data_IF_346029804530
#
_entry.id   IF_346029804530
#
_cell.length_a   1.000
_cell.length_b   1.000
_cell.length_c   1.000
_cell.angle_alpha   90.00
_cell.angle_beta   90.00
_cell.angle_gamma   90.00
#
_symmetry.space_group_name_H-M   'P 1'
#
loop_
_entity.id
_entity.type
_entity.pdbx_description
1 polymer ?
#
# COMPACT_ATOMS: atom_id res chain seq x y z
N UNK A 1 7.65 27.12 22.53
CA UNK A 1 7.70 25.45 22.62
C UNK A 1 6.56 25.19 22.09
N UNK A 2 6.08 24.24 20.52
CA UNK A 2 5.01 24.27 20.18
C UNK A 2 5.56 23.51 18.76
N UNK A 3 6.06 21.92 18.24
CA UNK A 3 6.33 21.96 16.86
C UNK A 3 6.81 20.74 16.57
N UNK A 4 5.61 19.78 17.92
CA UNK A 4 5.84 18.12 17.26
C UNK A 4 4.98 17.36 17.42
N UNK A 5 3.87 17.80 16.89
CA UNK A 5 2.83 17.52 16.96
C UNK A 5 2.43 16.86 15.25
N UNK A 6 2.87 17.82 14.31
CA UNK A 6 2.67 18.11 13.13
C UNK A 6 3.53 16.77 12.28
N UNK A 7 4.29 16.17 12.82
CA UNK A 7 5.04 15.32 11.71
C UNK A 7 4.36 13.45 12.00
N UNK A 8 3.54 13.32 13.06
CA UNK A 8 2.74 11.92 12.96
C UNK A 8 2.03 11.79 11.88
N UNK A 9 1.92 10.45 11.16
CA UNK A 9 1.24 10.14 10.46
C UNK A 9 -0.56 10.04 11.37
N UNK A 10 -0.93 10.96 10.15
CA UNK A 10 -2.50 10.39 11.13
C UNK A 10 -3.59 9.21 11.13
N UNK A 11 -3.96 9.10 12.39
CA UNK A 11 -4.84 7.79 13.12
C UNK A 11 -5.20 7.04 12.51
N UNK A 12 -5.99 7.47 11.32
CA UNK A 12 -6.62 6.40 9.95
C UNK A 12 -5.69 5.68 9.28
N UNK A 13 -4.44 6.50 8.96
CA UNK A 13 -2.98 5.68 7.90
C UNK A 13 -2.66 4.75 9.29
N UNK A 14 -2.67 5.47 10.59
CA UNK A 14 -1.95 4.20 10.95
C UNK A 14 -2.89 2.82 11.18
N UNK A 15 -4.03 2.99 11.78
CA UNK A 15 -4.71 1.96 11.88
C UNK A 15 -4.78 0.79 10.64
N UNK A 16 -4.88 1.72 9.47
CA UNK A 16 -4.90 0.99 7.73
C UNK A 16 -3.84 0.22 7.63
N UNK A 17 -2.51 0.66 8.16
CA UNK A 17 -1.15 -0.36 8.33
C UNK A 17 -1.43 -1.06 9.07
N UNK A 18 -1.25 -0.99 10.18
CA UNK A 18 -1.58 -1.89 11.46
C UNK A 18 -2.24 -3.17 10.90
N UNK A 19 -3.56 -3.09 9.62
CA UNK A 19 -4.33 -4.27 9.13
C UNK A 19 -3.59 -4.56 8.17
N UNK A 20 -2.84 -3.82 7.36
CA UNK A 20 -1.93 -4.49 6.02
C UNK A 20 -0.79 -5.40 7.00
N UNK A 21 -0.24 -5.17 8.25
CA UNK A 21 0.56 -5.62 8.76
C UNK A 21 0.21 -7.23 9.26
N UNK A 22 -1.12 -6.99 9.75
CA UNK A 22 -1.99 -8.29 10.45
C UNK A 22 -2.30 -9.01 9.35
N UNK A 23 -2.55 -8.37 7.88
CA UNK A 23 -2.85 -9.46 6.64
C UNK A 23 -1.67 -9.94 6.40
N UNK A 24 -0.23 -9.40 6.20
CA UNK A 24 0.53 -10.07 5.69
C UNK A 24 1.73 -10.16 6.17
N UNK A 25 2.11 -10.18 7.51
CA UNK A 25 3.03 -10.37 8.21
C UNK A 25 3.14 -11.89 9.11
N UNK A 26 3.73 -11.91 9.89
CA UNK A 26 4.33 -13.23 11.00
C UNK A 26 2.86 -13.60 11.56
N UNK A 27 1.70 -12.88 11.69
CA UNK A 27 0.18 -13.45 12.10
C UNK A 27 -0.38 -14.28 10.58
N UNK A 28 -0.30 -13.38 9.77
CA UNK A 28 -0.65 -14.14 8.29
C UNK A 28 0.04 -15.71 8.36
N UNK A 29 1.42 -15.73 8.50
CA UNK A 29 1.80 -16.93 8.23
C UNK A 29 1.55 -17.98 9.48
N UNK A 30 1.09 -17.68 10.26
CA UNK A 30 0.66 -18.62 11.69
C UNK A 30 -1.11 -18.69 11.59
N UNK A 31 -1.44 -19.00 9.98
CA UNK A 31 -2.68 -19.49 9.83
C UNK A 31 -3.88 -18.70 9.52
N UNK A 32 -4.02 -17.28 9.86
CA UNK A 32 -4.65 -16.51 9.76
C UNK A 32 -5.69 -17.05 8.71
N UNK A 33 -7.23 -17.76 8.90
CA UNK A 33 -8.12 -17.98 8.03
C UNK A 33 -8.51 -17.35 6.99
N UNK A 34 -8.69 -17.43 5.64
CA UNK A 34 -8.95 -16.84 4.33
C UNK A 34 -9.54 -15.83 4.48
N UNK A 35 -10.88 -15.86 5.13
CA UNK A 35 -12.28 -15.36 5.38
C UNK A 35 -11.91 -13.65 6.08
N UNK A 36 -10.70 -13.99 7.20
CA UNK A 36 -10.50 -13.51 8.04
C UNK A 36 -9.64 -12.37 7.40
N UNK A 37 -8.39 -13.23 6.95
CA UNK A 37 -7.24 -12.47 5.82
C UNK A 37 -7.79 -11.20 5.31
N UNK A 38 -9.18 -11.81 4.07
CA UNK A 38 -9.85 -10.73 3.44
C UNK A 38 -10.40 -9.78 4.19
N UNK A 39 -11.53 -10.59 4.98
CA UNK A 39 -12.11 -9.09 6.00
C UNK A 39 -11.09 -8.15 6.71
N UNK A 40 -10.02 -8.42 6.96
CA UNK A 40 -8.93 -7.50 7.58
C UNK A 40 -8.30 -6.90 6.29
N UNK A 41 -7.64 -7.36 5.53
CA UNK A 41 -7.54 -6.24 4.13
C UNK A 41 -8.66 -5.76 3.89
N UNK A 42 -9.84 -5.59 3.57
CA UNK A 42 -10.97 -4.94 3.13
C UNK A 42 -11.41 -3.62 4.06
N UNK A 43 -10.79 -3.67 5.07
CA UNK A 43 -10.86 -3.00 6.64
C UNK A 43 -10.04 -2.18 6.03
N UNK A 44 -8.72 -2.32 6.12
CA UNK A 44 -7.25 -1.62 5.40
C UNK A 44 -7.41 -0.44 4.65
N UNK A 45 -8.38 -0.90 3.53
CA UNK A 45 -8.38 -0.37 2.40
C UNK A 45 -9.56 0.54 2.93
N UNK A 46 -10.40 0.40 3.38
CA UNK A 46 -11.99 1.58 3.85
C UNK A 46 -11.42 2.27 4.55
N UNK A 47 -10.40 2.14 5.89
CA UNK A 47 -10.27 3.02 6.68
C UNK A 47 -9.03 3.56 6.23
N UNK A 48 -8.45 3.29 5.37
CA UNK A 48 -7.01 4.30 4.06
C UNK A 48 -8.49 5.17 3.52
N UNK A 49 -9.30 5.14 2.69
CA UNK A 49 -10.17 5.84 1.69
C UNK A 49 -11.01 6.98 2.22
N UNK A 50 -11.03 6.20 3.61
CA UNK A 50 -12.32 7.22 4.41
C UNK A 50 -11.05 8.28 5.19
N UNK A 51 -10.19 8.50 5.45
CA UNK A 51 -8.86 8.67 6.03
C UNK A 51 -9.25 10.23 5.50
N UNK A 52 -9.46 11.59 6.07
CA UNK A 52 -9.41 12.31 5.42
C UNK A 52 -7.87 12.47 5.60
N UNK A 53 -6.97 13.42 4.38
CA UNK A 53 -5.43 13.80 4.98
C UNK A 53 -4.66 15.04 4.14
N UNK A 54 -4.33 15.64 4.74
CA UNK A 54 -3.59 16.53 4.03
C UNK A 54 -2.48 16.35 2.70
N UNK A 55 -2.30 17.79 2.09
CA UNK A 55 -1.01 16.90 0.10
C UNK A 55 -0.22 16.57 1.07
N UNK A 56 0.63 16.21 1.99
CA UNK A 56 1.63 15.53 2.35
C UNK A 56 1.97 14.30 2.89
N UNK A 57 0.37 13.87 3.35
CA UNK A 57 0.27 12.36 3.49
C UNK A 57 -0.50 11.49 2.59
N UNK A 58 -1.03 12.38 1.43
CA UNK A 58 -1.08 11.35 0.21
C UNK A 58 -0.61 10.65 -0.24
N UNK A 59 0.67 10.22 -0.54
CA UNK A 59 1.71 9.70 -1.39
C UNK A 59 1.53 7.86 -0.15
N UNK A 60 1.32 8.20 0.79
CA UNK A 60 1.38 7.00 1.86
C UNK A 60 -0.31 6.68 1.91
N UNK A 61 -1.08 7.24 1.81
CA UNK A 61 -2.01 7.31 1.76
C UNK A 61 -2.90 6.20 0.31
N UNK A 62 -2.18 6.50 -0.77
CA UNK A 62 -2.26 5.81 -2.03
C UNK A 62 -1.65 4.84 -1.81
N UNK A 63 -0.30 4.83 -1.27
CA UNK A 63 0.21 3.31 -0.90
C UNK A 63 -0.39 2.52 -0.68
N UNK A 64 -0.94 2.53 1.06
CA UNK A 64 -1.88 2.18 1.73
C UNK A 64 -2.78 1.56 0.70
N UNK A 65 -3.63 2.17 0.24
CA UNK A 65 -5.01 1.64 -0.75
C UNK A 65 -4.63 0.82 -1.71
N UNK A 66 -3.18 1.35 -2.38
CA UNK A 66 -2.67 0.56 -3.24
C UNK A 66 -2.58 -0.71 -3.02
N UNK A 67 -1.13 -1.09 -1.94
CA UNK A 67 -1.20 -2.47 -1.14
C UNK A 67 -2.47 -3.68 -1.04
N UNK A 68 -3.67 -2.74 -0.48
CA UNK A 68 -4.83 -3.47 0.14
C UNK A 68 -5.54 -4.12 -1.18
N UNK A 69 -5.55 -3.26 -2.16
CA UNK A 69 -6.55 -3.94 -3.31
C UNK A 69 -5.10 -4.81 -4.34
N UNK A 70 -3.96 -4.94 -3.97
CA UNK A 70 -3.14 -6.19 -4.40
C UNK A 70 -3.55 -7.07 -3.87
N UNK A 71 -3.36 -6.72 -2.58
CA UNK A 71 -3.52 -8.37 -1.73
C UNK A 71 -4.86 -8.78 -1.64
N UNK A 72 -5.81 -8.19 -1.87
CA UNK A 72 -7.41 -8.45 -2.75
C UNK A 72 -7.44 -8.82 -3.53
N UNK A 73 -6.35 -8.87 -4.48
CA UNK A 73 -6.76 -9.30 -5.88
C UNK A 73 -7.30 -8.56 -7.05
N UNK A 74 -6.96 -6.98 -6.60
CA UNK A 74 -7.83 -6.43 -7.80
C UNK A 74 -6.59 -5.49 -8.29
N UNK A 75 -5.68 -6.20 -8.88
CA UNK A 75 -4.60 -5.33 -9.73
C UNK A 75 -4.64 -4.21 -10.53
N UNK A 76 -6.23 -4.46 -11.11
CA UNK A 76 -6.46 -3.35 -12.01
C UNK A 76 -6.61 -2.04 -11.38
N UNK A 77 -7.15 -2.06 -10.37
CA UNK A 77 -7.64 -0.69 -9.38
C UNK A 77 -7.22 -0.66 -8.58
N UNK A 78 -5.23 -0.86 -8.39
CA UNK A 78 -4.27 -0.95 -7.59
C UNK A 78 -3.19 -0.36 -8.65
N UNK A 79 -3.42 -0.34 -9.84
CA UNK A 79 -2.32 0.64 -10.38
C UNK A 79 -2.47 2.15 -10.49
N UNK A 80 -3.57 2.68 -10.51
CA UNK A 80 -3.17 4.34 -10.19
C UNK A 80 -3.08 4.66 -8.79
N UNK A 81 -3.92 4.11 -7.40
CA UNK A 81 -3.01 4.60 -6.56
C UNK A 81 -1.97 4.07 -5.95
N UNK A 82 -1.20 2.92 -6.49
CA UNK A 82 0.27 2.50 -6.46
C UNK A 82 0.78 4.02 -7.67
N UNK A 83 0.91 4.26 -8.76
CA UNK A 83 1.73 5.16 -9.71
C UNK A 83 1.22 6.73 -9.15
N UNK A 84 0.25 6.73 -8.17
CA UNK A 84 0.48 8.19 -7.37
C UNK A 84 1.30 7.96 -6.04
N UNK A 85 1.10 6.80 -5.89
CA UNK A 85 2.49 7.14 -4.32
C UNK A 85 3.66 7.17 -4.76
N UNK A 86 3.93 6.01 -6.22
CA UNK A 86 5.31 6.09 -6.75
C UNK A 86 6.13 7.24 -7.01
N UNK A 87 5.50 8.56 -7.22
CA UNK A 87 5.42 10.21 -7.74
C UNK A 87 6.43 10.30 -6.44
N UNK A 88 6.27 10.08 -4.98
CA UNK A 88 6.76 10.57 -3.91
C UNK A 88 7.82 9.78 -3.21
N UNK A 89 9.16 9.90 -3.48
CA UNK A 89 10.30 9.33 -2.75
C UNK A 89 10.31 8.43 -1.80
N UNK A 90 9.30 8.93 -0.35
CA UNK A 90 9.53 8.30 0.70
C UNK A 90 8.25 7.22 0.43
N UNK A 91 7.39 7.23 -0.90
CA UNK A 91 7.04 5.86 -0.75
C UNK A 91 7.00 5.30 -2.26
N UNK A 92 8.26 5.74 -2.86
CA UNK A 92 8.39 5.15 -4.77
C UNK A 92 8.89 3.86 -4.57
N UNK A 93 9.93 3.07 -3.92
CA UNK A 93 10.24 1.65 -3.73
C UNK A 93 9.16 1.07 -3.13
N UNK A 94 8.57 0.88 -2.47
CA UNK A 94 7.30 -0.25 -2.28
C UNK A 94 6.07 0.19 -3.06
N UNK A 95 5.87 1.73 -3.61
CA UNK A 95 5.20 1.55 -4.75
C UNK A 95 5.29 0.92 -6.15
N UNK A 96 6.02 0.98 -6.42
CA UNK A 96 7.28 -0.18 -7.72
C UNK A 96 7.12 -0.70 -7.51
N UNK A 97 7.10 -1.72 -6.21
CA UNK A 97 7.46 -3.26 -5.83
C UNK A 97 6.21 -3.55 -6.32
N UNK A 98 4.96 -2.71 -5.69
CA UNK A 98 3.47 -3.26 -5.53
C UNK A 98 2.85 -3.09 -7.03
N UNK A 99 3.33 -2.35 -7.83
CA UNK A 99 3.12 -2.13 -9.56
C UNK A 99 3.80 -3.31 -10.43
N UNK A 100 4.73 -3.93 -9.86
CA UNK A 100 5.64 -4.86 -10.59
C UNK A 100 4.57 -6.38 -10.34
N UNK A 101 4.53 -6.52 -9.24
CA UNK A 101 3.40 -7.36 -8.39
C UNK A 101 1.88 -7.44 -9.49
N UNK A 102 1.40 -6.08 -9.46
CA UNK A 102 0.58 -5.79 -10.32
C UNK A 102 0.24 -6.09 -11.77
N UNK A 103 1.20 -5.56 -12.58
CA UNK A 103 1.64 -5.55 -13.80
C UNK A 103 1.51 -7.43 -14.30
N UNK A 104 2.53 -8.01 -13.20
CA UNK A 104 2.76 -9.41 -13.38
C UNK A 104 1.67 -10.22 -13.29
N UNK A 105 0.92 -10.27 -12.85
CA UNK A 105 -0.56 -10.69 -12.29
C UNK A 105 -1.82 -10.31 -13.83
N UNK A 106 -1.53 -9.50 -14.31
CA UNK A 106 -2.24 -8.89 -15.56
C UNK A 106 -1.67 -9.21 -16.93
N UNK A 107 0.08 -10.16 -16.78
CA UNK A 107 0.32 -10.38 -17.89
C UNK A 107 1.01 -9.48 -18.66
N UNK A 108 1.05 -8.12 -17.99
CA UNK A 108 2.10 -6.95 -18.84
C UNK A 108 3.30 -7.63 -17.79
N UNK A 109 4.29 -8.43 -18.48
CA UNK A 109 5.57 -9.03 -17.84
C UNK A 109 6.68 -7.51 -18.03
N UNK A 110 6.67 -6.99 -19.16
CA UNK A 110 7.81 -5.81 -19.70
C UNK A 110 7.60 -4.26 -18.64
N UNK A 111 6.07 -4.64 -18.47
CA UNK A 111 6.02 -3.32 -17.11
C UNK A 111 6.28 -3.67 -15.85
N UNK A 112 6.04 -5.10 -15.77
CA UNK A 112 6.71 -5.62 -14.39
C UNK A 112 7.62 -5.30 -13.79
N UNK A 113 8.72 -6.17 -15.45
CA UNK A 113 10.30 -6.03 -15.09
C UNK A 113 10.75 -4.63 -14.35
N UNK A 114 10.21 -3.65 -14.92
CA UNK A 114 10.66 -2.63 -15.57
C UNK A 114 10.33 -1.68 -14.14
N UNK A 115 9.08 -1.90 -13.65
CA UNK A 115 8.71 -1.33 -11.98
C UNK A 115 9.20 -1.86 -11.09
N UNK A 116 9.74 -3.31 -11.23
CA UNK A 116 10.53 -4.02 -9.81
C UNK A 116 12.13 -3.89 -9.85
N UNK A 117 12.74 -3.60 -11.42
CA UNK A 117 14.10 -3.19 -11.19
C UNK A 117 14.23 -1.32 -10.91
N UNK A 118 13.33 -0.36 -11.06
CA UNK A 118 13.12 1.13 -10.85
C UNK A 118 12.72 0.52 -9.17
N UNK A 119 12.04 -0.24 -8.40
CA UNK A 119 11.79 -0.13 -7.32
C UNK A 119 13.18 -1.00 -6.64
N UNK A 120 14.13 -1.43 -6.78
CA UNK A 120 15.36 -2.11 -6.18
C UNK A 120 15.93 -0.91 -6.54
N UNK A 121 16.30 -0.63 -7.19
CA UNK A 121 17.09 1.16 -7.61
C UNK A 121 16.66 1.76 -7.08
N UNK A 122 16.16 2.15 -6.12
CA UNK A 122 15.69 3.45 -5.79
C UNK A 122 15.71 3.16 -4.18
N UNK A 123 17.23 3.90 -3.73
CA UNK A 123 17.20 3.52 -2.18
C UNK A 123 16.69 4.84 -1.34
#
# INVERSE_FOLDING_TARGET
MNGSSETSLPRGLVIAEGYLELATGPAAKLGLAVPLQRRTLRTALRTAVECQVSRRHRPRQALLIGQALRLLGRYDLAILPLRRAARNPATRRDALLGLGWCCKRLGDLDAAILAITRGLASD
#
